data_IF_515827000323
#
_entry.id   IF_515827000323
#
_cell.length_a   1.000
_cell.length_b   1.000
_cell.length_c   1.000
_cell.angle_alpha   90.00
_cell.angle_beta   90.00
_cell.angle_gamma   90.00
#
_symmetry.space_group_name_H-M   'P 1'
#
loop_
_entity.id
_entity.type
_entity.pdbx_description
1 polymer ?
#
# COMPACT_ATOMS: atom_id res chain seq x y z
N UNK A 1 -18.11 4.75 8.01
CA UNK A 1 -18.40 3.45 7.14
C UNK A 1 -17.55 2.03 6.89
N UNK A 2 -17.76 1.04 7.62
CA UNK A 2 -16.42 0.25 7.19
C UNK A 2 -17.11 -0.91 5.82
N UNK A 3 -16.29 -0.74 5.02
CA UNK A 3 -16.37 -1.24 4.11
C UNK A 3 -15.76 -2.93 3.90
N UNK A 4 -15.77 -4.12 2.98
CA UNK A 4 -15.01 -5.07 3.27
C UNK A 4 -15.68 -6.63 3.48
N UNK A 5 -14.84 -7.51 3.93
CA UNK A 5 -15.14 -8.52 4.74
C UNK A 5 -15.90 -8.58 5.63
N UNK A 6 -15.68 -7.34 6.47
CA UNK A 6 -16.30 -6.83 7.82
C UNK A 6 -15.44 -8.10 8.66
N UNK A 7 -14.35 -8.49 8.37
CA UNK A 7 -13.42 -9.05 9.51
C UNK A 7 -12.53 -7.73 10.11
N UNK A 8 -11.72 -8.11 11.51
CA UNK A 8 -10.95 -7.54 12.50
C UNK A 8 -10.22 -6.22 11.59
N UNK A 9 -9.30 -6.78 10.38
CA UNK A 9 -9.18 -5.45 9.41
C UNK A 9 -10.08 -4.86 9.28
N UNK A 10 -9.99 -3.32 9.40
CA UNK A 10 -10.99 -2.07 9.33
C UNK A 10 -10.85 -0.99 7.67
N UNK A 11 -11.39 -1.29 6.56
CA UNK A 11 -11.40 -0.79 5.58
C UNK A 11 -12.23 0.82 5.77
N UNK A 12 -11.60 2.45 5.43
CA UNK A 12 -12.17 3.01 5.78
C UNK A 12 -12.59 3.56 4.36
N UNK A 13 -14.01 3.79 4.39
CA UNK A 13 -14.99 5.13 3.34
C UNK A 13 -15.27 5.75 3.33
N UNK A 14 -15.17 6.97 2.61
CA UNK A 14 -16.07 7.94 1.99
C UNK A 14 -17.65 7.58 2.35
N UNK A 15 -18.33 8.28 3.25
CA UNK A 15 -19.52 7.85 3.65
C UNK A 15 -20.68 8.03 2.37
N UNK A 16 -20.23 8.78 1.17
CA UNK A 16 -21.12 9.53 0.86
C UNK A 16 -20.91 9.03 -0.41
N UNK A 17 -19.46 9.30 -1.49
CA UNK A 17 -19.27 8.79 -2.87
C UNK A 17 -18.37 7.08 -2.67
N UNK A 18 -18.14 6.26 -1.06
CA UNK A 18 -17.76 5.50 -0.99
C UNK A 18 -16.75 5.19 -1.51
N UNK A 19 -15.60 5.98 -2.16
CA UNK A 19 -14.51 5.69 -2.55
C UNK A 19 -13.19 4.95 -0.87
N UNK A 20 -12.67 4.03 -1.13
CA UNK A 20 -11.73 3.74 0.12
C UNK A 20 -10.61 4.75 0.00
N UNK A 21 -10.72 5.48 1.53
CA UNK A 21 -9.62 6.33 1.86
C UNK A 21 -7.96 5.60 2.54
N UNK A 22 -8.58 4.68 3.22
CA UNK A 22 -7.58 4.05 4.19
C UNK A 22 -7.89 2.54 5.13
N UNK A 23 -7.05 1.90 4.96
CA UNK A 23 -7.11 0.33 6.00
C UNK A 23 -6.14 0.38 7.03
N UNK A 24 -6.80 -0.06 8.06
CA UNK A 24 -5.91 -0.54 9.52
C UNK A 24 -6.08 -1.85 9.79
N UNK A 25 -5.18 -2.52 9.43
CA UNK A 25 -4.93 -4.02 8.92
C UNK A 25 -5.14 -4.55 10.36
N UNK A 26 -5.71 -6.03 10.64
CA UNK A 26 -5.27 -6.65 11.56
C UNK A 26 -3.62 -7.24 12.02
N UNK A 27 -3.69 -7.02 13.26
CA UNK A 27 -2.13 -7.56 13.73
C UNK A 27 -0.79 -6.81 12.81
N UNK A 28 -0.61 -5.78 12.46
CA UNK A 28 0.43 -5.05 11.82
C UNK A 28 0.48 -3.67 12.68
N UNK A 29 0.87 -3.58 14.06
CA UNK A 29 0.61 -2.48 14.65
C UNK A 29 -0.12 -1.70 14.32
N UNK A 30 0.86 0.19 14.90
CA UNK A 30 0.60 1.38 13.84
C UNK A 30 0.60 1.35 12.83
N UNK A 31 0.48 0.48 11.47
CA UNK A 31 0.86 0.63 10.22
C UNK A 31 -0.49 1.15 9.64
N UNK A 32 -0.82 1.97 8.67
CA UNK A 32 -1.83 2.59 7.84
C UNK A 32 -1.80 2.42 6.46
N UNK A 33 -2.48 1.97 5.67
CA UNK A 33 -2.59 1.63 4.29
C UNK A 33 -3.42 2.87 3.96
N UNK A 34 -2.77 4.12 3.14
CA UNK A 34 -3.63 5.45 3.16
C UNK A 34 -3.70 5.17 1.49
N UNK A 35 -4.56 5.98 0.79
CA UNK A 35 -4.21 5.58 -0.53
C UNK A 35 -3.81 7.20 -0.73
N UNK A 36 -3.03 7.01 -1.79
CA UNK A 36 -2.04 7.87 -2.34
C UNK A 36 -2.39 9.31 -2.79
N UNK A 37 -3.60 9.03 -3.31
CA UNK A 37 -4.11 10.30 -3.99
C UNK A 37 -5.03 11.13 -2.94
N UNK A 38 -4.94 10.60 -1.24
CA UNK A 38 -5.70 11.82 -0.02
C UNK A 38 -4.49 12.50 -0.12
N UNK A 39 -3.24 12.40 -0.69
CA UNK A 39 -2.18 13.49 -0.37
C UNK A 39 -2.44 14.40 -1.92
N UNK A 40 -2.02 16.04 -1.08
CA UNK A 40 -1.65 16.98 -2.29
C UNK A 40 -0.91 16.97 -3.15
N UNK A 41 0.07 16.17 -2.89
CA UNK A 41 1.05 15.99 -4.29
C UNK A 41 1.17 14.43 -4.47
N UNK A 42 0.45 14.06 -4.91
CA UNK A 42 0.12 12.19 -5.06
C UNK A 42 0.67 11.78 -6.19
N UNK A 43 0.64 12.96 -7.59
CA UNK A 43 1.61 12.95 -8.94
C UNK A 43 3.40 12.64 -8.54
N UNK A 44 3.99 13.32 -7.11
CA UNK A 44 5.08 13.35 -6.87
C UNK A 44 5.90 11.99 -6.55
N UNK A 45 4.93 11.11 -6.04
CA UNK A 45 5.34 9.98 -5.27
C UNK A 45 5.15 8.99 -6.69
N UNK A 46 6.72 8.20 -6.57
CA UNK A 46 7.05 6.63 -7.46
C UNK A 46 6.74 5.55 -6.97
N UNK A 47 5.91 4.11 -7.53
CA UNK A 47 6.15 3.17 -6.27
C UNK A 47 7.00 2.84 -5.99
N UNK A 48 7.39 2.61 -4.72
CA UNK A 48 8.78 1.77 -4.11
C UNK A 48 8.75 0.39 -4.49
N UNK A 49 7.57 -0.29 -4.02
CA UNK A 49 7.34 -1.53 -3.98
C UNK A 49 6.12 -1.99 -4.99
N UNK A 50 6.22 -2.77 -5.82
CA UNK A 50 4.64 -3.86 -6.31
C UNK A 50 4.84 -5.22 -5.56
N UNK A 51 3.38 -5.52 -5.08
CA UNK A 51 3.71 -6.91 -4.74
C UNK A 51 2.54 -7.89 -5.45
N UNK A 52 2.29 -8.98 -5.42
CA UNK A 52 1.47 -9.90 -5.87
C UNK A 52 1.75 -9.51 -7.71
N UNK A 53 3.46 -9.44 -8.11
CA UNK A 53 3.30 -9.39 -9.36
C UNK A 53 3.10 -11.00 -10.11
N UNK A 54 3.15 -12.10 -10.18
CA UNK A 54 2.69 -13.08 -10.20
C UNK A 54 1.09 -13.23 -11.07
N UNK A 55 0.51 -12.41 -9.98
CA UNK A 55 -1.19 -12.47 -10.56
C UNK A 55 -1.57 -11.21 -11.23
N UNK A 56 -0.37 -10.65 -11.77
CA UNK A 56 -0.78 -9.18 -12.21
C UNK A 56 -1.18 -9.25 -13.75
N UNK A 57 -1.71 -8.51 -14.61
CA UNK A 57 -2.16 -8.35 -15.52
C UNK A 57 -1.02 -8.33 -16.24
N UNK A 58 -0.53 -8.78 -17.72
CA UNK A 58 1.29 -8.55 -18.28
C UNK A 58 1.30 -7.33 -18.68
N UNK A 59 0.18 -6.35 -19.11
CA UNK A 59 0.65 -4.53 -19.36
C UNK A 59 0.73 -3.70 -18.19
N UNK A 60 0.14 -4.46 -16.83
CA UNK A 60 0.37 -3.53 -15.80
C UNK A 60 1.98 -3.78 -15.36
N UNK A 61 2.52 -2.22 -15.44
CA UNK A 61 3.53 -1.84 -14.81
C UNK A 61 3.75 -0.72 -14.38
N UNK A 62 4.16 -0.32 -13.00
CA UNK A 62 4.04 0.38 -12.40
C UNK A 62 5.55 1.20 -11.88
N UNK A 63 6.64 0.93 -12.83
CA UNK A 63 8.19 1.31 -12.57
C UNK A 63 8.21 1.42 -10.85
N UNK A 64 7.86 0.43 -10.10
CA UNK A 64 8.49 0.15 -8.73
C UNK A 64 10.22 -0.14 -8.51
N UNK A 65 10.59 0.57 -7.80
CA UNK A 65 12.01 -0.37 -7.68
C UNK A 65 11.83 -1.62 -7.25
N UNK A 66 11.29 -2.26 -6.43
CA UNK A 66 11.43 -3.17 -5.74
C UNK A 66 9.84 -3.87 -6.18
N UNK A 67 10.21 -5.34 -7.29
CA UNK A 67 8.68 -6.20 -7.56
C UNK A 67 8.76 -7.39 -7.46
N UNK A 68 8.02 -7.85 -6.90
CA UNK A 68 7.43 -8.84 -5.56
C UNK A 68 6.60 -9.68 -6.03
N UNK A 69 6.92 -11.25 -6.25
CA UNK A 69 6.02 -11.80 -6.72
C UNK A 69 4.59 -12.37 -5.80
N UNK A 70 5.04 -11.87 -4.53
CA UNK A 70 3.92 -11.54 -3.20
C UNK A 70 4.64 -10.30 -2.43
N UNK A 71 4.03 -10.49 -0.99
CA UNK A 71 4.34 -10.07 0.12
C UNK A 71 5.30 -9.89 0.42
N UNK A 72 6.33 -9.30 0.78
CA UNK A 72 7.82 -8.78 0.97
C UNK A 72 7.89 -9.97 2.43
N UNK A 73 8.47 -10.91 2.10
CA UNK A 73 8.77 -11.34 3.89
C UNK A 73 8.91 -10.60 5.06
N UNK A 74 9.05 -11.32 6.43
CA UNK A 74 8.98 -10.16 7.37
C UNK A 74 10.11 -9.82 7.61
N UNK A 75 11.49 -10.54 6.65
CA UNK A 75 13.03 -10.31 6.96
C UNK A 75 13.40 -8.99 6.21
N UNK A 76 12.81 -8.85 5.26
CA UNK A 76 13.01 -8.11 4.07
C UNK A 76 12.09 -7.01 4.37
N UNK A 77 11.26 -7.21 5.19
CA UNK A 77 10.40 -5.62 5.08
C UNK A 77 10.93 -4.37 5.97
N UNK A 78 12.00 -5.06 7.19
CA UNK A 78 12.15 -3.56 7.54
C UNK A 78 13.30 -2.99 6.69
N UNK A 79 14.27 -3.85 5.95
CA UNK A 79 15.42 -3.35 5.11
C UNK A 79 14.79 -2.35 3.93
N UNK A 80 13.31 -2.43 3.02
CA UNK A 80 13.02 -2.43 2.58
C UNK A 80 12.46 -0.79 3.28
N UNK A 81 12.17 -0.91 4.10
CA UNK A 81 11.18 0.38 4.76
C UNK A 81 12.86 1.59 5.22
N UNK A 82 14.12 1.12 5.03
CA UNK A 82 15.25 2.22 5.67
C UNK A 82 16.07 2.37 4.35
N UNK A 83 16.06 1.69 3.18
CA UNK A 83 16.20 1.97 1.65
C UNK A 83 15.07 3.15 1.36
N UNK A 84 13.96 2.97 1.72
CA UNK A 84 13.14 3.89 0.99
C UNK A 84 12.95 5.31 2.43
N UNK A 85 13.36 4.99 3.22
CA UNK A 85 14.32 6.15 4.20
C UNK A 85 14.81 7.41 3.81
N UNK A 86 15.81 6.86 3.34
CA UNK A 86 17.30 6.90 2.25
C UNK A 86 17.02 7.58 1.29
N UNK A 87 15.81 7.12 0.59
CA UNK A 87 15.56 7.90 -0.71
C UNK A 87 15.33 9.38 -0.17
N UNK A 88 14.92 10.11 0.33
CA UNK A 88 13.97 11.30 1.07
C UNK A 88 15.36 12.50 0.78
N UNK A 89 15.44 12.99 -0.05
CA UNK A 89 15.94 14.30 -0.46
C UNK A 89 15.16 15.23 -1.16
#
# INVERSE_FOLDING_TARGET
>A
MIGGLHGATRHFFCGYCMSWLFTRPEGVGDFVNVRSTMFENAADYRPFIETFTKEKLAWASTGAAHSLDGFPPEDRFPALLSEYASLSE
#
